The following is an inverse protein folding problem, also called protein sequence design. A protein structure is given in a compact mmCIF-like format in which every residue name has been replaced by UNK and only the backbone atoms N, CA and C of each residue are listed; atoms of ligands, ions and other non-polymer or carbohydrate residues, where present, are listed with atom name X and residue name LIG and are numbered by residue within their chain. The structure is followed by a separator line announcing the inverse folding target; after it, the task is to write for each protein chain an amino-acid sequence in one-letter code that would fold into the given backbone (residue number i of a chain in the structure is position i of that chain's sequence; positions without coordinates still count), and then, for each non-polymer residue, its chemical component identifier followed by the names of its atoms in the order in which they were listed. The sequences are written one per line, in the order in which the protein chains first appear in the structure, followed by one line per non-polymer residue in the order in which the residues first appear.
data_IF_474912043795
#
_entry.id   IF_474912043795
#
_cell.length_a   1.000
_cell.length_b   1.000
_cell.length_c   1.000
_cell.angle_alpha   90.00
_cell.angle_beta   90.00
_cell.angle_gamma   90.00
#
_symmetry.space_group_name_H-M   'P 1'
#
loop_
_entity.id
_entity.type
_entity.pdbx_description
1 polymer ?
#
# COMPACT_ATOMS: atom_id res chain seq x y z
N UNK A 1 17.69 -7.15 -15.27
CA UNK A 1 16.00 -6.71 -15.71
C UNK A 1 15.69 -6.37 -14.48
N UNK A 2 14.53 -5.65 -14.69
CA UNK A 2 13.67 -5.18 -13.79
C UNK A 2 12.61 -5.78 -13.78
N UNK A 3 12.09 -5.83 -11.93
CA UNK A 3 10.65 -5.94 -11.32
C UNK A 3 9.94 -4.84 -10.77
N UNK A 4 9.15 -4.12 -11.73
CA UNK A 4 8.39 -3.64 -11.45
C UNK A 4 7.26 -3.70 -9.75
N UNK A 5 7.47 -3.16 -9.08
CA UNK A 5 6.36 -3.00 -7.87
C UNK A 5 5.38 -2.04 -7.91
N UNK A 6 4.24 -1.97 -8.30
CA UNK A 6 3.18 -1.12 -8.01
C UNK A 6 2.73 -0.50 -6.65
N UNK A 7 2.55 0.70 -6.34
CA UNK A 7 1.77 1.22 -4.89
C UNK A 7 1.17 2.15 -5.39
N UNK A 8 -0.40 1.72 -5.00
CA UNK A 8 -1.68 2.55 -4.83
C UNK A 8 -1.26 4.13 -3.71
N UNK A 9 -1.40 5.05 -4.63
CA UNK A 9 -1.30 6.65 -3.87
C UNK A 9 -1.98 6.82 -2.41
N UNK A 10 -1.38 7.23 -1.77
CA UNK A 10 -2.20 7.45 -0.30
C UNK A 10 -2.91 7.80 -0.31
N UNK A 11 -3.94 7.95 0.30
CA UNK A 11 -5.34 8.97 0.75
C UNK A 11 -5.12 10.31 0.89
N UNK A 12 -5.43 11.02 0.60
CA UNK A 12 -6.00 12.46 0.51
C UNK A 12 -6.94 12.98 0.90
N UNK A 13 -6.53 14.16 1.98
CA UNK A 13 -8.32 14.50 2.70
C UNK A 13 -9.33 15.29 1.81
N UNK A 14 -8.68 15.98 0.86
CA UNK A 14 -9.46 16.86 0.27
C UNK A 14 -10.36 15.93 -0.93
N UNK A 15 -9.64 14.66 -1.38
CA UNK A 15 -10.13 13.55 -2.11
C UNK A 15 -11.40 12.55 -1.56
N UNK A 16 -10.66 11.50 -0.46
CA UNK A 16 -11.44 10.72 0.17
C UNK A 16 -12.30 11.30 1.45
N UNK A 17 -12.08 12.16 1.83
CA UNK A 17 -13.12 12.86 2.92
C UNK A 17 -13.64 14.64 1.83
N UNK A 18 -13.45 14.77 0.57
CA UNK A 18 -14.10 15.66 0.01
C UNK A 18 -15.67 15.42 -0.41
N UNK A 19 -15.98 16.13 -1.64
CA UNK A 19 -17.35 15.56 -2.10
C UNK A 19 -17.01 14.23 -2.65
N UNK A 20 -18.60 13.71 -3.27
CA UNK A 20 -18.22 12.79 -4.23
C UNK A 20 -17.95 12.21 -5.40
N UNK A 21 -18.16 13.92 -6.11
CA UNK A 21 -16.54 13.90 -7.15
C UNK A 21 -15.32 14.00 -6.99
N UNK A 22 -14.58 14.52 -5.62
CA UNK A 22 -13.07 14.08 -5.05
C UNK A 22 -13.17 12.67 -5.16
N UNK A 23 -14.02 11.84 -3.86
CA UNK A 23 -14.39 10.72 -3.55
C UNK A 23 -14.21 10.16 -4.82
N UNK A 24 -15.27 10.22 -5.71
CA UNK A 24 -15.13 9.25 -7.22
C UNK A 24 -13.62 9.25 -7.94
N UNK A 25 -12.65 10.36 -7.55
CA UNK A 25 -11.42 10.52 -8.58
C UNK A 25 -9.92 9.61 -7.50
N UNK A 26 -10.65 9.83 -6.34
CA UNK A 26 -9.66 8.95 -5.40
C UNK A 26 -10.00 7.27 -5.99
N UNK A 27 -11.00 6.94 -5.59
CA UNK A 27 -11.29 5.53 -6.10
C UNK A 27 -11.06 4.99 -7.67
N UNK A 28 -11.16 6.30 -8.59
CA UNK A 28 -10.82 5.51 -10.26
C UNK A 28 -9.48 5.79 -10.21
N UNK A 29 -8.57 6.57 -9.65
CA UNK A 29 -6.76 6.77 -9.55
C UNK A 29 -6.47 5.22 -8.88
N UNK A 30 -6.80 4.72 -7.52
CA UNK A 30 -6.72 3.60 -6.83
C UNK A 30 -7.11 2.37 -7.49
N UNK A 31 -8.33 2.68 -8.00
CA UNK A 31 -8.70 1.39 -9.17
C UNK A 31 -7.90 1.00 -10.42
N UNK A 32 -7.41 2.44 -11.27
CA UNK A 32 -6.44 2.31 -12.07
C UNK A 32 -5.05 1.70 -11.80
N UNK A 33 -4.84 1.83 -10.53
CA UNK A 33 -3.23 0.69 -10.06
C UNK A 33 -3.56 -0.10 -10.09
N UNK A 34 -4.99 -1.22 -9.00
CA UNK A 34 -5.30 -1.88 -9.75
C UNK A 34 -4.98 -2.92 -10.46
N UNK A 35 -5.96 -2.50 -11.59
CA UNK A 35 -6.22 -2.81 -12.91
C UNK A 35 -4.75 -2.97 -13.71
N UNK A 36 -3.54 -2.25 -13.69
CA UNK A 36 -2.61 -1.95 -14.47
C UNK A 36 -2.03 -3.25 -13.64
N UNK A 37 -1.62 -3.39 -12.60
CA UNK A 37 -1.45 -4.89 -11.75
C UNK A 37 -1.70 -5.78 -12.02
N UNK A 38 -2.33 -5.93 -11.83
CA UNK A 38 -3.27 -7.37 -12.62
C UNK A 38 -3.52 -7.45 -13.70
N UNK A 39 -2.91 -6.31 -14.63
CA UNK A 39 -3.17 -6.66 -16.55
C UNK A 39 -1.57 -7.02 -16.70
N UNK A 40 -0.58 -6.19 -15.98
CA UNK A 40 0.76 -6.57 -16.11
C UNK A 40 1.11 -7.93 -15.20
N UNK A 41 0.64 -8.02 -14.69
CA UNK A 41 1.19 -9.39 -13.31
C UNK A 41 1.70 -9.31 -12.79
N UNK A 42 2.10 -7.86 -12.34
CA UNK A 42 3.15 -7.29 -11.56
C UNK A 42 2.57 -6.88 -9.76
N UNK A 43 3.77 -7.74 -8.89
CA UNK A 43 3.11 -6.93 -7.34
C UNK A 43 2.89 -5.82 -7.14
N UNK A 44 1.81 -5.77 -6.60
CA UNK A 44 0.93 -4.41 -5.79
C UNK A 44 1.09 -4.41 -4.40
N UNK A 45 1.26 -2.99 -3.76
CA UNK A 45 0.98 -2.75 -2.48
C UNK A 45 0.29 -1.88 -2.48
N UNK A 46 -0.87 -2.38 -1.92
CA UNK A 46 -2.06 -1.48 -1.09
C UNK A 46 -1.67 -0.25 -0.24
N UNK A 47 -1.29 0.25 -0.34
CA UNK A 47 -0.72 1.62 0.31
C UNK A 47 -1.74 2.31 1.39
N UNK A 48 -2.61 2.59 0.17
CA UNK A 48 -4.16 3.43 0.24
C UNK A 48 -4.83 3.13 1.32
N UNK A 49 -5.32 1.83 1.10
CA UNK A 49 -5.72 0.77 1.85
C UNK A 49 -5.76 0.42 3.12
N UNK A 50 -4.26 0.07 3.06
CA UNK A 50 -3.30 0.17 4.14
C UNK A 50 -3.47 1.27 5.44
N UNK A 51 -3.27 2.37 5.19
CA UNK A 51 -3.67 3.83 5.84
C UNK A 51 -5.06 4.14 5.67
N UNK A 52 -6.47 3.81 5.18
CA UNK A 52 -7.42 4.14 5.42
C UNK A 52 -8.07 2.64 6.70
N UNK A 53 -7.82 1.51 6.35
CA UNK A 53 -7.98 0.38 7.18
C UNK A 53 -7.60 0.69 8.59
N UNK A 54 -6.26 1.12 8.83
CA UNK A 54 -5.23 0.88 10.14
C UNK A 54 -6.20 2.34 11.17
N UNK A 55 -6.51 3.37 10.47
CA UNK A 55 -7.53 4.61 11.03
C UNK A 55 -6.55 4.73 12.57
N UNK A 56 -5.51 5.50 12.68
CA UNK A 56 -4.96 5.30 13.71
C UNK A 56 -5.35 5.89 15.14
N UNK A 57 -5.29 4.71 15.98
CA UNK A 57 -6.05 5.29 17.54
C UNK A 57 -5.04 5.82 17.79
N UNK A 58 -4.94 6.96 17.43
CA UNK A 58 -4.37 8.30 18.53
C UNK A 58 -5.48 9.21 18.99
N UNK A 59 -5.44 9.22 20.36
CA UNK A 59 -6.98 9.93 20.91
C UNK A 59 -6.61 11.43 20.78
N UNK A 60 -8.06 11.92 20.92
CA UNK A 60 -9.05 11.60 21.08
C UNK A 60 -10.11 10.57 19.98
N UNK A 61 -9.47 10.48 18.75
CA UNK A 61 -10.26 9.92 17.57
C UNK A 61 -9.41 8.86 16.75
N UNK A 62 -10.12 8.04 15.67
CA UNK A 62 -9.73 7.28 14.71
C UNK A 62 -9.42 8.28 13.63
N UNK A 63 -8.27 8.82 12.93
CA UNK A 63 -8.51 9.31 12.07
C UNK A 63 -6.56 9.22 11.61
N UNK A 64 -6.55 8.81 10.01
CA UNK A 64 -5.25 8.99 9.70
C UNK A 64 -4.82 10.22 8.59
N UNK A 65 -5.64 11.24 9.00
CA UNK A 65 -6.00 11.95 8.42
C UNK A 65 -5.39 13.68 9.29
N UNK A 66 -3.98 13.57 8.83
CA UNK A 66 -3.06 14.87 9.85
C UNK A 66 -3.66 16.74 9.52
N UNK A 67 -4.70 16.90 8.45
CA UNK A 67 -5.21 17.80 7.80
C UNK A 67 -6.42 18.05 9.56
N UNK A 68 -6.90 16.84 9.51
CA UNK A 68 -7.44 17.62 11.36
C UNK A 68 -7.42 18.42 11.85
N UNK A 69 -8.50 19.21 12.27
CA UNK A 69 -8.06 20.64 13.10
C UNK A 69 -7.74 20.17 14.50
N UNK A 70 -8.21 18.54 15.45
CA UNK A 70 -7.50 18.33 16.34
C UNK A 70 -5.86 18.39 16.71
N UNK A 71 -5.11 17.85 15.45
CA UNK A 71 -3.80 18.29 15.05
C UNK A 71 -3.09 19.46 15.09
N UNK A 72 -3.82 20.90 15.05
CA UNK A 72 -3.79 21.92 14.91
C UNK A 72 -2.31 22.11 16.15
N UNK A 73 -1.99 21.47 16.82
CA UNK A 73 -0.68 21.82 17.75
C UNK A 73 0.33 21.35 17.28
N UNK A 74 0.57 20.38 15.90
CA UNK A 74 1.24 19.96 15.39
C UNK A 74 1.58 20.31 13.89
N UNK A 75 2.88 20.44 13.39
CA UNK A 75 3.40 20.94 12.35
C UNK A 75 3.73 20.38 11.05
N UNK A 76 3.76 20.81 9.65
CA UNK A 76 4.07 19.98 8.41
C UNK A 76 4.13 18.34 8.93
N UNK A 77 5.67 17.75 8.63
CA UNK A 77 5.31 16.08 8.16
C UNK A 77 5.42 15.55 10.01
N UNK A 78 5.32 16.21 10.87
CA UNK A 78 5.94 15.66 12.89
C UNK A 78 4.35 16.12 13.51
N UNK A 79 3.37 14.96 12.68
CA UNK A 79 2.01 14.82 13.27
C UNK A 79 1.73 13.36 13.56
N UNK A 80 1.32 12.25 14.81
CA UNK A 80 1.64 10.92 15.14
C UNK A 80 0.24 10.06 14.28
N UNK A 81 -0.09 10.59 12.79
CA UNK A 81 -0.99 9.79 12.56
C UNK A 81 -0.12 9.38 11.23
N UNK A 82 -1.05 9.04 10.20
CA UNK A 82 -0.12 8.67 8.41
C UNK A 82 -0.13 9.67 7.80
N UNK A 83 -1.07 10.22 7.79
CA UNK A 83 -0.84 11.57 6.60
C UNK A 83 -0.58 12.98 7.62
N UNK A 84 0.02 13.81 6.59
CA UNK A 84 0.44 14.81 7.54
C UNK A 84 -0.83 15.94 7.48
N UNK A 85 0.12 17.11 8.34
CA UNK A 85 -0.73 18.31 8.30
C UNK A 85 -1.50 19.10 6.73
N UNK A 86 -0.86 19.02 5.84
CA UNK A 86 -1.44 19.45 4.42
C UNK A 86 -2.66 17.87 3.49
N UNK A 87 -2.87 17.08 4.62
CA UNK A 87 -3.99 16.17 3.88
C UNK A 87 -3.18 15.25 2.72
N UNK A 88 -2.30 15.65 2.50
CA UNK A 88 -1.61 14.42 0.92
C UNK A 88 -0.45 13.86 1.31
N UNK A 89 0.91 14.64 1.99
CA UNK A 89 1.79 13.89 2.11
C UNK A 89 1.51 12.38 3.24
N UNK A 90 2.68 11.41 2.67
CA UNK A 90 3.16 10.41 4.48
C UNK A 90 3.62 11.59 5.08
N UNK A 91 3.11 11.24 6.82
CA UNK A 91 4.00 12.39 8.21
C UNK A 91 5.15 11.34 8.58
N UNK A 92 5.99 12.01 8.88
CA UNK A 92 7.01 11.44 9.18
C UNK A 92 7.22 12.13 10.63
N UNK A 93 6.66 11.51 11.81
CA UNK A 93 6.54 11.68 13.56
C UNK A 93 8.23 11.17 13.94
N UNK A 94 8.97 11.93 14.24
CA UNK A 94 9.70 11.51 15.14
C UNK A 94 10.14 10.55 15.72
N UNK A 95 8.75 10.09 17.15
CA UNK A 95 9.22 9.38 17.75
C UNK A 95 8.49 8.17 16.96
N UNK A 96 7.78 7.89 16.00
CA UNK A 96 7.55 6.35 15.15
C UNK A 96 8.88 6.22 14.12
N UNK A 97 9.85 6.74 13.81
CA UNK A 97 11.11 6.40 13.51
C UNK A 97 11.64 4.96 13.79
N UNK A 98 11.89 4.16 12.86
CA UNK A 98 12.68 2.85 12.89
C UNK A 98 11.79 1.88 13.93
N UNK A 99 10.39 2.51 13.80
CA UNK A 99 9.66 1.62 15.17
C UNK A 99 8.70 0.39 14.08
N UNK A 100 8.70 -0.30 13.88
CA UNK A 100 8.00 -1.57 12.74
C UNK A 100 7.10 -1.86 13.72
N UNK A 101 6.73 -1.80 15.08
CA UNK A 101 5.23 -2.08 15.73
C UNK A 101 4.60 -0.92 15.71
N UNK A 102 4.81 -0.74 16.58
CA UNK A 102 4.08 0.54 17.17
C UNK A 102 3.99 1.98 16.38
N UNK A 103 5.16 2.08 15.77
CA UNK A 103 5.70 3.15 14.59
C UNK A 103 4.39 3.06 13.01
N UNK A 104 4.25 2.21 12.58
CA UNK A 104 3.44 1.69 11.84
C UNK A 104 2.30 2.51 11.56
N UNK A 105 1.47 2.67 13.18
CA UNK A 105 0.38 3.53 13.14
C UNK A 105 0.59 5.23 13.35
N UNK A 106 1.91 5.67 13.65
CA UNK A 106 1.87 6.90 13.61
C UNK A 106 3.31 7.43 12.40
N UNK A 107 3.69 6.75 11.80
CA UNK A 107 4.56 7.40 11.08
C UNK A 107 4.49 6.84 9.48
N UNK A 108 3.79 7.80 8.41
CA UNK A 108 3.40 7.45 7.50
C UNK A 108 4.80 6.82 6.46
N UNK A 109 5.75 7.70 6.46
CA UNK A 109 6.94 7.08 5.83
C UNK A 109 7.54 5.77 6.33
N UNK A 110 7.59 5.84 7.25
CA UNK A 110 7.86 4.59 8.02
C UNK A 110 6.95 2.89 7.88
N UNK A 111 5.51 3.20 7.91
CA UNK A 111 4.41 2.36 6.94
C UNK A 111 4.98 1.93 5.85
N UNK A 112 5.15 2.96 4.82
CA UNK A 112 5.54 3.25 3.45
C UNK A 112 7.18 1.98 3.12
N UNK A 113 8.15 2.18 4.20
CA UNK A 113 9.22 1.83 3.89
C UNK A 113 8.90 0.44 4.63
N UNK A 114 8.29 -0.06 5.80
CA UNK A 114 7.50 -1.55 5.97
C UNK A 114 7.35 -2.18 4.88
N UNK A 115 6.35 -1.72 4.47
CA UNK A 115 5.51 -2.24 3.13
C UNK A 115 6.38 -2.92 1.98
N UNK A 116 7.00 -1.52 1.66
CA UNK A 116 8.22 -1.41 0.58
C UNK A 116 8.77 -2.77 0.59
N UNK A 117 9.64 -3.05 1.77
CA UNK A 117 10.90 -3.66 2.20
C UNK A 117 9.87 -5.37 2.01
N UNK A 118 8.77 -5.45 2.74
CA UNK A 118 8.04 -6.74 2.94
C UNK A 118 7.33 -7.35 1.17
N UNK A 119 7.10 -6.13 0.70
CA UNK A 119 6.76 -6.50 -0.93
C UNK A 119 8.17 -6.87 -2.23
N UNK A 120 9.23 -5.82 -1.31
CA UNK A 120 10.77 -6.74 -1.90
C UNK A 120 10.90 -8.25 -1.51
N UNK A 121 10.75 -8.07 -0.41
CA UNK A 121 11.21 -9.77 0.32
C UNK A 121 9.96 -10.83 -0.42
N UNK A 122 8.74 -10.37 -0.36
CA UNK A 122 8.23 -11.53 -1.34
C UNK A 122 8.43 -11.68 -2.86
N UNK A 123 9.03 -10.57 -3.61
CA UNK A 123 9.43 -11.00 -4.38
C UNK A 123 10.95 -11.54 -5.15
N UNK A 124 12.21 -11.58 -3.54
CA UNK A 124 12.76 -12.22 -3.71
C UNK A 124 12.54 -13.57 -3.67
N UNK A 125 11.76 -14.16 -2.65
CA UNK A 125 11.67 -15.31 -2.15
C UNK A 125 10.44 -16.12 -3.23
N UNK A 126 9.90 -15.44 -4.22
CA UNK A 126 8.88 -15.98 -5.20
C UNK A 126 9.72 -16.16 -6.45
N UNK A 127 10.32 -15.02 -6.72
CA UNK A 127 11.79 -14.70 -8.11
C UNK A 127 13.15 -14.79 -8.21
N UNK A 128 13.59 -14.55 -6.90
CA UNK A 128 14.92 -14.31 -7.16
C UNK A 128 15.90 -15.94 -6.72
N UNK A 129 15.63 -15.96 -5.53
CA UNK A 129 15.91 -17.45 -4.55
C UNK A 129 14.58 -18.20 -4.42
N UNK A 130 13.76 -18.99 -5.61
CA UNK A 130 12.61 -19.43 -4.86
C UNK A 130 12.90 -20.78 -4.17
N UNK A 131 12.45 -20.46 -3.25
CA UNK A 131 12.47 -22.01 -2.19
C UNK A 131 12.40 -22.91 -2.81
N UNK A 132 12.50 -24.47 -2.46
CA UNK A 132 12.14 -25.54 -3.27
C UNK A 132 10.90 -25.73 -3.55
N UNK A 133 9.74 -25.74 -2.37
CA UNK A 133 8.40 -25.66 -2.68
C UNK A 133 7.73 -24.74 -3.50
N UNK A 134 8.38 -23.46 -3.90
CA UNK A 134 7.99 -22.08 -4.99
C UNK A 134 7.88 -22.92 -5.84
N UNK A 135 8.94 -23.67 -6.18
CA UNK A 135 9.85 -24.67 -7.18
C UNK A 135 8.44 -25.85 -7.91
N UNK A 136 8.15 -26.19 -7.04
CA UNK A 136 6.92 -27.72 -7.11
C UNK A 136 5.98 -26.31 -7.62
N UNK A 137 5.34 -25.66 -6.92
CA UNK A 137 4.14 -25.13 -7.06
C UNK A 137 4.04 -24.37 -8.40
N UNK A 138 5.06 -23.18 -9.09
CA UNK A 138 5.21 -23.05 -10.44
C UNK A 138 5.35 -23.81 -11.05
N UNK A 139 5.72 -25.12 -11.16
CA UNK A 139 6.01 -26.66 -11.83
C UNK A 139 4.50 -26.96 -12.25
N UNK A 140 3.42 -27.12 -10.92
CA UNK A 140 2.19 -27.67 -11.58
C UNK A 140 1.31 -26.94 -11.91
N UNK A 141 1.66 -25.35 -11.54
CA UNK A 141 0.77 -24.60 -12.23
C UNK A 141 1.18 -23.89 -13.85
N UNK A 142 1.76 -23.89 -14.50
CA UNK A 142 2.56 -24.13 -15.81
C UNK A 142 2.11 -25.36 -16.40
N UNK A 143 1.81 -26.83 -16.21
CA UNK A 143 1.40 -27.73 -16.32
C UNK A 143 -0.54 -27.84 -16.26
N UNK A 144 -0.90 -27.19 -15.67
CA UNK A 144 -2.14 -26.80 -15.34
C UNK A 144 -2.41 -25.97 -16.50
N UNK A 145 -1.48 -24.75 -16.48
CA UNK A 145 -2.18 -23.89 -17.96
C UNK A 145 -1.89 -24.30 -19.25
N UNK A 146 -0.76 -25.39 -19.37
CA UNK A 146 -0.35 -26.19 -20.73
C UNK A 146 -1.62 -27.35 -20.81
N UNK A 147 -2.84 -28.37 -19.83
CA UNK A 147 -4.01 -29.00 -20.19
C UNK A 147 -4.74 -27.92 -20.61
N UNK A 148 -4.85 -26.70 -20.27
CA UNK A 148 -6.07 -26.04 -20.60
C UNK A 148 -5.91 -25.50 -21.90
N UNK A 149 -4.60 -25.29 -22.01
CA UNK A 149 -4.67 -24.80 -24.07
C UNK A 149 -5.04 -25.66 -25.05
N UNK A 150 -4.45 -27.13 -24.30
CA UNK A 150 -4.80 -28.60 -25.25
C UNK A 150 -6.05 -28.70 -25.37
N UNK A 151 -7.28 -28.37 -24.45
CA UNK A 151 -8.83 -28.82 -24.54
C UNK A 151 -9.46 -27.35 -25.45
N UNK A 152 -8.82 -26.18 -25.52
CA UNK A 152 -9.54 -25.70 -26.67
C UNK A 152 -9.15 -25.97 -27.94
N UNK A 153 -8.64 -26.65 -28.73
CA UNK A 153 -8.31 -26.82 -29.85
C UNK A 153 -8.75 -28.01 -30.74
N UNK A 154 -9.14 -28.68 -29.88
CA UNK A 154 -10.25 -29.84 -30.32
C UNK A 154 -11.92 -30.01 -30.06
#
# INVERSE_FOLDING_TARGET
GTIPILTTIPPQSAYDLGNAAAQQRAADFHQAVLDLAAAEQVPLIEYHDEIVSRRPHNPPTDTWDGSNAMWSAYSGYQVPTLIQRDGLHPSAWAAGVQDFGAGLDTNGFNLRNYMTLMAAKEVHDLVIVPEPLTLALLGLGAVALLRRRRRRRS
#
